data_IF_967778612290
#
_entry.id   IF_967778612290
#
_cell.length_a   1.000
_cell.length_b   1.000
_cell.length_c   1.000
_cell.angle_alpha   90.00
_cell.angle_beta   90.00
_cell.angle_gamma   90.00
#
_symmetry.space_group_name_H-M   'P 1'
#
loop_
_entity.id
_entity.type
_entity.pdbx_description
1 polymer ?
#
# COMPACT_ATOMS: atom_id res chain seq x y z
N UNK A 1 -4.96 -3.09 11.77
CA UNK A 1 -4.25 -2.63 13.35
C UNK A 1 -2.71 -2.96 13.28
N UNK A 2 -2.10 -3.88 13.37
CA UNK A 2 -0.50 -4.01 13.47
C UNK A 2 0.51 -3.18 12.56
N UNK A 3 -0.41 -3.39 11.24
CA UNK A 3 0.58 -2.70 10.29
C UNK A 3 0.28 -1.07 10.34
N UNK A 4 -1.23 -0.54 10.49
CA UNK A 4 -1.41 0.71 10.82
C UNK A 4 -0.52 1.52 12.18
N UNK A 5 -0.48 0.39 13.15
CA UNK A 5 0.60 1.41 14.44
C UNK A 5 1.95 1.24 14.02
N UNK A 6 2.60 0.56 12.82
CA UNK A 6 4.11 0.72 12.37
C UNK A 6 3.87 1.85 11.72
N UNK A 7 2.93 1.95 10.65
CA UNK A 7 3.04 3.35 9.90
C UNK A 7 2.74 4.85 10.64
N UNK A 8 1.67 4.51 11.91
CA UNK A 8 2.00 5.64 12.64
C UNK A 8 2.79 5.92 13.75
N UNK A 9 4.21 4.79 13.81
CA UNK A 9 5.23 5.59 14.82
C UNK A 9 6.37 5.99 13.95
N UNK A 10 6.20 5.79 12.11
CA UNK A 10 6.98 6.11 10.63
C UNK A 10 6.50 7.64 10.22
N UNK A 11 5.33 7.59 10.50
CA UNK A 11 5.18 9.14 9.46
C UNK A 11 4.03 9.82 10.77
N UNK A 12 3.49 9.32 11.54
CA UNK A 12 2.96 10.28 12.89
C UNK A 12 1.85 10.44 11.89
N UNK A 13 1.02 12.09 12.08
CA UNK A 13 0.06 12.32 11.95
C UNK A 13 0.27 12.97 10.20
N UNK A 14 1.31 12.36 9.41
CA UNK A 14 1.58 12.48 7.77
C UNK A 14 1.57 11.53 7.32
N UNK A 15 1.01 10.16 7.61
CA UNK A 15 0.71 9.10 7.05
C UNK A 15 0.37 8.97 5.85
N UNK A 16 1.26 8.94 4.33
CA UNK A 16 0.53 9.19 3.14
C UNK A 16 -0.85 7.73 2.71
N UNK A 17 -1.63 8.05 1.72
CA UNK A 17 -2.06 7.40 1.16
C UNK A 17 -1.59 5.73 1.19
N UNK A 18 -2.85 4.52 1.67
CA UNK A 18 -2.21 3.47 1.61
C UNK A 18 -3.43 2.67 0.71
N UNK A 19 -2.90 1.52 -0.02
CA UNK A 19 -3.21 0.81 -0.99
C UNK A 19 -3.60 -0.39 -0.65
N UNK A 20 -4.58 -1.66 -0.61
CA UNK A 20 -4.34 -2.80 -0.07
C UNK A 20 -4.60 -3.70 -1.43
N UNK A 21 -3.68 -3.88 -2.22
CA UNK A 21 -3.60 -4.55 -3.69
C UNK A 21 -4.55 -5.67 -3.45
N UNK A 22 -4.22 -6.98 -2.55
CA UNK A 22 -4.82 -7.84 -2.72
C UNK A 22 -6.47 -7.76 -2.31
N UNK A 23 -6.91 -6.55 -2.10
CA UNK A 23 -8.23 -7.12 -2.08
C UNK A 23 -9.39 -7.18 -3.24
N UNK A 24 -8.32 -6.84 -4.61
CA UNK A 24 -8.85 -7.53 -5.74
C UNK A 24 -8.20 -8.81 -6.43
N UNK A 25 -6.87 -9.15 -6.28
CA UNK A 25 -6.23 -10.10 -6.94
C UNK A 25 -5.96 -11.36 -5.78
N UNK A 26 -6.55 -11.10 -4.40
CA UNK A 26 -5.83 -11.87 -3.08
C UNK A 26 -4.85 -12.13 -2.77
N UNK A 27 -4.39 -13.25 -1.74
CA UNK A 27 -3.21 -13.42 -1.42
C UNK A 27 -2.55 -14.65 -1.88
N UNK A 28 -1.62 -14.23 -2.99
CA UNK A 28 -0.81 -14.87 -3.81
C UNK A 28 0.41 -15.77 -3.10
N UNK A 29 0.23 -15.46 -1.89
CA UNK A 29 1.69 -16.46 -1.23
C UNK A 29 2.81 -15.53 -0.94
N UNK A 30 3.79 -15.64 -1.43
CA UNK A 30 5.26 -15.49 -1.73
C UNK A 30 5.23 -14.71 -2.91
N UNK A 31 4.65 -14.65 -3.59
CA UNK A 31 4.08 -14.07 -5.26
C UNK A 31 3.47 -12.88 -4.98
N UNK A 32 2.58 -12.42 -4.10
CA UNK A 32 1.87 -11.36 -3.90
C UNK A 32 3.14 -10.15 -3.29
N UNK A 33 4.03 -10.43 -3.29
CA UNK A 33 5.43 -9.31 -2.75
C UNK A 33 5.79 -8.92 -4.64
N UNK A 34 5.76 -9.70 -5.51
CA UNK A 34 6.51 -9.37 -6.23
C UNK A 34 5.23 -8.49 -7.47
N UNK A 35 3.75 -9.26 -7.25
CA UNK A 35 3.11 -8.49 -8.10
C UNK A 35 2.29 -6.80 -7.39
N UNK A 36 2.39 -7.09 -6.16
CA UNK A 36 2.81 -5.66 -5.87
C UNK A 36 3.42 -4.27 -6.01
N UNK A 37 4.86 -5.02 -6.45
CA UNK A 37 5.79 -4.22 -6.79
C UNK A 37 5.37 -3.87 -8.28
N UNK A 38 4.60 -4.70 -8.90
CA UNK A 38 4.50 -4.28 -10.64
C UNK A 38 3.33 -3.31 -10.41
N UNK A 39 2.29 -3.46 -9.32
CA UNK A 39 1.45 -2.48 -9.20
C UNK A 39 1.73 -1.52 -8.80
N UNK A 40 2.92 -1.15 -7.64
CA UNK A 40 3.42 -0.03 -7.16
C UNK A 40 3.85 0.82 -8.39
N UNK A 41 4.99 -0.06 -9.50
CA UNK A 41 5.27 0.99 -10.40
C UNK A 41 4.62 1.17 -11.85
N UNK A 42 3.47 0.32 -11.91
CA UNK A 42 2.68 0.94 -12.78
C UNK A 42 2.34 1.83 -12.23
N UNK A 43 1.33 2.58 -10.75
CA UNK A 43 1.08 3.32 -10.23
C UNK A 43 1.51 4.55 -10.20
N UNK A 44 2.80 4.40 -9.86
CA UNK A 44 3.85 5.13 -10.33
C UNK A 44 4.15 5.94 -12.01
N UNK A 45 4.27 4.85 -12.45
CA UNK A 45 4.45 5.23 -14.07
C UNK A 45 3.46 6.10 -14.92
N UNK A 46 2.44 5.59 -14.57
CA UNK A 46 0.94 5.79 -14.79
C UNK A 46 0.50 7.59 -14.15
N UNK A 47 1.04 7.83 -13.08
CA UNK A 47 0.36 8.36 -11.87
C UNK A 47 -1.22 8.07 -11.43
N UNK A 48 -1.43 7.00 -11.00
CA UNK A 48 -2.77 6.23 -10.45
C UNK A 48 -2.09 5.50 -9.72
N UNK A 49 -3.07 5.78 -8.26
CA UNK A 49 -3.07 4.96 -7.06
C UNK A 49 -4.42 4.24 -6.90
N UNK A 50 -4.11 3.02 -7.48
CA UNK A 50 -5.39 1.98 -7.30
C UNK A 50 -5.60 1.46 -6.08
N UNK A 51 -7.24 1.55 -5.73
CA UNK A 51 -8.07 1.55 -4.59
C UNK A 51 -8.23 0.45 -4.25
N UNK A 52 -8.26 0.50 -2.67
CA UNK A 52 -8.63 -0.98 -1.86
C UNK A 52 -10.06 -1.16 -2.09
N UNK A 53 -10.54 -2.08 -3.13
CA UNK A 53 -12.19 -2.53 -2.88
C UNK A 53 -12.60 -3.26 -1.90
N UNK A 54 -13.71 -3.65 -1.55
CA UNK A 54 -14.33 -4.19 -0.32
C UNK A 54 -13.95 -3.64 0.94
N UNK A 55 -13.70 -2.40 1.22
CA UNK A 55 -12.94 -1.51 2.61
C UNK A 55 -14.36 -1.07 3.03
N UNK A 56 -14.84 -1.77 3.95
CA UNK A 56 -15.36 -0.85 5.30
C UNK A 56 -14.62 -0.14 6.02
N UNK A 57 -14.76 1.11 6.51
CA UNK A 57 -13.81 1.86 7.04
C UNK A 57 -14.40 1.33 9.00
N UNK A 58 -13.11 0.96 9.91
CA UNK A 58 -12.98 0.54 10.79
C UNK A 58 -12.58 2.32 11.51
N UNK A 59 -13.31 2.47 12.67
CA UNK A 59 -13.46 4.22 13.09
C UNK A 59 -12.21 4.46 13.93
N UNK A 60 -11.30 3.12 14.55
CA UNK A 60 -10.36 3.21 15.38
C UNK A 60 -8.33 3.76 14.61
N UNK A 61 -9.20 3.38 13.19
CA UNK A 61 -8.20 3.47 12.08
C UNK A 61 -7.80 5.02 11.10
N UNK A 62 -7.60 5.91 12.10
CA UNK A 62 -7.66 7.22 11.09
C UNK A 62 -6.11 6.70 9.68
N UNK A 63 -6.62 6.37 8.80
CA UNK A 63 -5.78 5.64 7.52
C UNK A 63 -6.70 6.06 6.38
N UNK A 64 -5.77 6.87 5.15
CA UNK A 64 -6.60 6.87 3.60
C UNK A 64 -6.21 5.56 3.00
N UNK A 65 -7.20 4.67 3.01
CA UNK A 65 -7.37 3.61 2.11
C UNK A 65 -7.78 3.30 1.10
N UNK A 66 -7.93 4.56 0.44
CA UNK A 66 -8.03 4.85 -1.16
C UNK A 66 -9.24 3.97 -1.21
N UNK A 67 -10.31 4.10 -0.68
CA UNK A 67 -11.65 3.32 -0.74
C UNK A 67 -12.69 3.82 -1.90
N UNK A 68 -12.56 5.11 -2.05
CA UNK A 68 -13.71 5.80 -3.10
C UNK A 68 -13.58 5.66 -4.85
N UNK A 69 -12.16 4.55 -5.50
CA UNK A 69 -11.57 4.43 -6.34
C UNK A 69 -10.22 4.71 -6.79
N UNK A 70 -10.09 4.67 -8.20
CA UNK A 70 -8.52 4.88 -8.23
C UNK A 70 -8.30 6.51 -7.88
N UNK A 71 -7.38 7.16 -7.86
CA UNK A 71 -7.44 8.20 -7.15
C UNK A 71 -5.84 8.93 -8.38
N UNK A 72 -6.12 9.68 -9.30
CA UNK A 72 -4.81 10.49 -10.02
C UNK A 72 -3.94 11.05 -8.69
N UNK A 73 -2.39 10.93 -8.75
CA UNK A 73 -1.45 10.95 -7.75
C UNK A 73 0.34 10.30 -8.43
N UNK A 74 0.71 11.50 -8.66
CA UNK A 74 1.98 12.01 -9.04
C UNK A 74 2.73 10.70 -7.80
N UNK A 75 3.28 9.78 -7.68
CA UNK A 75 3.77 9.44 -6.70
C UNK A 75 5.47 9.33 -7.10
N UNK A 76 6.29 9.99 -6.27
CA UNK A 76 7.73 9.88 -6.67
C UNK A 76 8.41 8.89 -6.00
N UNK A 77 8.09 8.59 -4.44
CA UNK A 77 8.58 7.70 -3.43
C UNK A 77 7.20 6.73 -3.39
N UNK A 78 7.38 5.59 -3.03
CA UNK A 78 6.19 4.68 -2.70
C UNK A 78 7.21 3.44 -1.63
N UNK A 79 6.48 3.33 -0.41
CA UNK A 79 6.70 2.55 0.58
C UNK A 79 6.00 1.41 0.17
N UNK A 80 6.45 0.06 -0.14
CA UNK A 80 5.54 -1.57 -0.73
C UNK A 80 6.30 -1.75 0.51
N UNK A 81 5.37 -2.27 1.50
CA UNK A 81 5.38 -3.52 2.67
C UNK A 81 4.96 -4.87 2.42
N UNK A 82 5.51 -6.27 2.82
CA UNK A 82 5.49 -7.37 3.20
C UNK A 82 5.75 -7.84 3.97
N UNK A 83 4.70 -7.95 4.69
CA UNK A 83 4.69 -9.27 6.34
C UNK A 83 4.25 -10.19 5.96
N UNK A 84 5.12 -11.42 6.59
CA UNK A 84 4.50 -12.86 6.09
C UNK A 84 4.30 -13.85 7.13
N UNK A 85 4.02 -14.63 7.46
CA UNK A 85 3.88 -15.58 8.54
C UNK A 85 5.34 -16.05 8.84
N UNK A 86 5.47 -16.24 10.37
CA UNK A 86 6.63 -16.30 11.03
C UNK A 86 7.64 -15.43 11.26
N UNK A 87 6.86 -14.13 11.39
CA UNK A 87 7.73 -13.01 11.57
C UNK A 87 8.71 -12.32 10.94
N UNK A 88 8.78 -12.93 9.23
CA UNK A 88 9.32 -12.25 7.96
C UNK A 88 8.89 -10.82 7.79
N UNK A 89 9.30 -9.90 8.06
CA UNK A 89 9.08 -8.43 7.69
C UNK A 89 9.89 -7.82 6.58
N UNK A 90 9.64 -7.65 5.81
CA UNK A 90 9.80 -6.98 4.63
C UNK A 90 9.47 -5.61 3.90
N UNK A 91 10.56 -4.34 3.19
CA UNK A 91 10.07 -3.61 3.46
C UNK A 91 11.47 -2.90 1.99
N UNK A 92 10.35 -2.44 1.07
CA UNK A 92 11.00 -1.59 -0.27
C UNK A 92 10.44 -0.25 -0.39
N UNK A 93 11.48 0.95 -0.28
CA UNK A 93 11.03 2.11 -1.22
C UNK A 93 11.42 2.05 -2.38
N UNK A 94 10.65 1.94 -3.43
CA UNK A 94 10.46 2.65 -4.92
C UNK A 94 11.05 4.52 -5.21
N UNK A 95 11.51 4.62 -6.07
CA UNK A 95 12.11 5.92 -6.26
C UNK A 95 11.20 5.99 -7.98
N UNK A 96 11.02 6.76 -8.86
CA UNK A 96 10.48 7.27 -9.94
C UNK A 96 11.55 7.58 -10.30
N UNK A 97 12.10 7.28 -11.33
CA UNK A 97 13.22 7.69 -12.35
C UNK A 97 12.73 8.55 -13.04
N UNK A 98 13.38 9.23 -13.79
CA UNK A 98 13.25 10.34 -14.78
C UNK A 98 13.30 9.88 -15.92
#
# INVERSE_FOLDING_TARGET
RVEYGALGELFGSRLPPVTANKSFFGHAMGASSAIETIFALLGMRDNILPPTINYTPDPSLRIDCVAEGSRVLAQEFVLKNSFGFGGCNSCAVLRKIE
#
